data_IF_558554407659
#
_entry.id   IF_558554407659
#
_cell.length_a   1.000
_cell.length_b   1.000
_cell.length_c   1.000
_cell.angle_alpha   90.00
_cell.angle_beta   90.00
_cell.angle_gamma   90.00
#
_symmetry.space_group_name_H-M   'P 1'
#
loop_
_entity.id
_entity.type
_entity.pdbx_description
1 polymer ?
#
# COMPACT_ATOMS: atom_id res chain seq x y z
N UNK A 1 27.70 82.52 -32.15
CA UNK A 1 26.34 82.35 -32.36
C UNK A 1 26.88 80.14 -32.28
N UNK A 2 26.14 79.87 -31.52
CA UNK A 2 26.27 78.73 -31.00
C UNK A 2 24.75 78.31 -30.80
N UNK A 3 25.41 77.22 -31.51
CA UNK A 3 23.66 76.18 -31.91
C UNK A 3 23.89 75.44 -30.76
N UNK A 4 22.50 74.92 -29.87
CA UNK A 4 22.66 73.92 -29.37
C UNK A 4 21.69 73.03 -29.58
N UNK A 5 22.50 71.75 -30.04
CA UNK A 5 21.40 70.35 -30.37
C UNK A 5 21.17 70.05 -28.99
N UNK A 6 19.63 69.73 -29.13
CA UNK A 6 18.79 68.83 -28.01
C UNK A 6 18.81 67.74 -28.41
N UNK A 7 19.34 66.39 -27.87
CA UNK A 7 19.16 65.12 -28.13
C UNK A 7 18.14 64.72 -27.45
N UNK A 8 16.90 64.07 -27.86
CA UNK A 8 16.10 63.58 -27.51
C UNK A 8 16.25 61.79 -27.42
N UNK A 9 16.37 61.46 -26.56
CA UNK A 9 16.71 60.13 -25.93
C UNK A 9 15.26 59.21 -25.77
N UNK A 10 14.75 58.72 -27.15
CA UNK A 10 13.65 57.86 -26.65
C UNK A 10 14.54 56.52 -26.00
N UNK A 11 13.45 56.51 -24.85
CA UNK A 11 13.62 54.89 -24.10
C UNK A 11 12.42 54.04 -24.60
N UNK A 12 12.89 52.88 -25.60
CA UNK A 12 11.85 51.97 -25.70
C UNK A 12 12.06 50.63 -24.51
N UNK A 13 10.28 51.07 -24.19
CA UNK A 13 9.98 50.18 -22.93
C UNK A 13 10.11 48.99 -23.87
N UNK A 14 10.33 47.70 -23.70
CA UNK A 14 10.20 46.40 -24.12
C UNK A 14 9.36 45.88 -23.26
N UNK A 15 7.52 45.69 -22.86
CA UNK A 15 6.97 45.32 -22.65
C UNK A 15 6.96 43.88 -23.26
N UNK A 16 7.68 42.81 -22.28
CA UNK A 16 7.63 41.83 -22.62
C UNK A 16 6.47 40.96 -22.97
N UNK A 17 5.67 40.37 -23.90
CA UNK A 17 4.59 39.44 -24.00
C UNK A 17 4.81 38.59 -22.95
N UNK A 18 4.57 38.30 -21.66
CA UNK A 18 4.38 37.30 -20.80
C UNK A 18 3.35 36.44 -21.68
N UNK A 19 3.98 35.19 -22.90
CA UNK A 19 2.60 34.19 -23.41
C UNK A 19 2.00 33.29 -22.43
N UNK A 20 0.96 33.40 -21.79
CA UNK A 20 0.13 32.52 -20.86
C UNK A 20 0.35 31.54 -21.94
N UNK A 21 0.88 30.39 -21.28
CA UNK A 21 0.84 29.33 -21.86
C UNK A 21 -0.74 28.29 -21.89
N UNK A 22 -1.38 28.36 -22.65
CA UNK A 22 -2.93 28.03 -22.93
C UNK A 22 -3.31 26.25 -22.25
N UNK A 23 -2.55 26.22 -21.29
CA UNK A 23 -2.55 24.64 -21.01
C UNK A 23 -3.92 24.93 -20.13
N UNK A 24 -4.67 24.14 -20.47
CA UNK A 24 -6.26 23.98 -19.79
C UNK A 24 -5.92 23.85 -18.42
N UNK A 25 -7.05 24.43 -17.52
CA UNK A 25 -6.85 24.37 -15.95
C UNK A 25 -6.87 22.10 -15.72
N UNK A 26 -5.66 21.86 -14.42
CA UNK A 26 -5.94 20.58 -14.73
C UNK A 26 -6.61 20.63 -13.17
N UNK A 27 -7.69 19.93 -13.24
CA UNK A 27 -8.62 19.70 -11.93
C UNK A 27 -7.92 19.17 -10.41
N UNK A 28 -7.72 20.16 -9.62
CA UNK A 28 -6.93 19.54 -8.35
C UNK A 28 -5.59 20.08 -8.04
N UNK A 29 -5.19 21.28 -8.95
CA UNK A 29 -4.09 21.52 -9.43
C UNK A 29 -4.08 23.24 -9.76
N UNK A 30 -3.52 24.20 -9.11
CA UNK A 30 -3.46 25.54 -9.00
C UNK A 30 -1.90 25.78 -8.57
N UNK A 31 -1.74 27.28 -8.92
CA UNK A 31 -0.76 27.81 -8.50
C UNK A 31 0.13 27.25 -7.29
N UNK A 32 -0.90 27.15 -6.32
CA UNK A 32 -0.64 27.28 -4.98
C UNK A 32 -0.52 26.08 -3.81
N UNK A 33 -1.28 24.79 -4.23
CA UNK A 33 -2.07 23.40 -4.21
C UNK A 33 -1.88 22.54 -4.92
N UNK A 34 -1.83 21.59 -4.79
CA UNK A 34 -2.64 20.53 -5.60
C UNK A 34 -3.17 19.55 -4.45
N UNK A 35 -4.43 18.79 -5.00
CA UNK A 35 -5.82 18.14 -4.09
C UNK A 35 -5.36 17.03 -4.24
N UNK A 36 -5.04 16.16 -3.28
CA UNK A 36 -5.26 14.85 -3.19
C UNK A 36 -5.44 14.15 -2.46
N UNK A 37 -6.84 13.35 -3.06
CA UNK A 37 -7.92 12.47 -2.46
C UNK A 37 -7.40 11.23 -1.93
N UNK A 38 -8.04 10.76 -0.76
CA UNK A 38 -7.98 9.27 -0.01
C UNK A 38 -9.26 9.05 0.64
N UNK A 39 -9.74 7.66 0.52
CA UNK A 39 -10.47 7.00 0.79
C UNK A 39 -9.55 6.03 2.28
N UNK A 40 -10.48 6.00 3.42
CA UNK A 40 -9.51 5.55 4.71
C UNK A 40 -10.45 5.03 5.36
N UNK A 41 -10.52 4.04 5.74
CA UNK A 41 -11.60 2.76 7.06
C UNK A 41 -11.22 3.38 8.28
N UNK A 42 -11.64 4.94 8.53
CA UNK A 42 -11.43 6.02 9.73
C UNK A 42 -12.24 4.53 10.91
N UNK A 43 -13.52 3.76 9.98
CA UNK A 43 -14.82 3.54 11.11
C UNK A 43 -14.55 1.90 10.13
N UNK A 44 -15.19 0.90 11.21
CA UNK A 44 -15.48 -0.44 9.89
C UNK A 44 -14.82 -1.45 10.61
N UNK A 45 -14.81 -2.82 9.98
CA UNK A 45 -13.98 -4.06 10.07
C UNK A 45 -12.29 -3.94 9.84
N UNK A 46 -12.28 -2.68 9.41
CA UNK A 46 -10.47 -2.57 9.06
C UNK A 46 -10.31 -1.25 9.71
N UNK A 47 -11.08 -0.73 10.33
CA UNK A 47 -10.44 0.67 11.34
C UNK A 47 -9.04 0.23 11.79
N UNK A 48 -8.54 -0.83 11.76
CA UNK A 48 -7.23 -0.69 12.74
C UNK A 48 -6.16 -0.51 11.29
N UNK A 49 -6.44 -0.10 10.14
CA UNK A 49 -5.60 0.70 9.26
C UNK A 49 -6.01 2.30 8.89
N UNK A 50 -6.62 2.92 9.83
CA UNK A 50 -6.61 3.89 10.26
C UNK A 50 -5.69 5.02 10.21
N UNK A 51 -4.66 4.59 11.29
CA UNK A 51 -3.07 5.03 11.33
C UNK A 51 -2.56 5.62 9.98
N UNK A 52 -2.55 4.71 9.08
CA UNK A 52 -2.37 5.08 7.68
C UNK A 52 -2.63 6.70 7.13
N UNK A 53 -3.51 6.52 7.22
CA UNK A 53 -3.98 8.20 6.19
C UNK A 53 -3.58 9.01 7.67
N UNK A 54 -3.49 9.24 8.80
CA UNK A 54 -3.16 10.05 9.54
C UNK A 54 -1.95 10.35 9.34
N UNK A 55 -0.94 9.21 9.55
CA UNK A 55 0.56 9.30 9.07
C UNK A 55 0.89 9.89 7.55
N UNK A 56 -0.11 9.81 6.78
CA UNK A 56 0.45 10.64 5.74
C UNK A 56 -0.21 11.79 5.45
N UNK A 57 -0.98 12.35 5.96
CA UNK A 57 -1.99 13.42 6.56
C UNK A 57 -0.48 14.63 7.11
N UNK A 58 -0.04 13.60 8.32
CA UNK A 58 1.01 14.18 8.95
C UNK A 58 2.57 14.44 8.08
N UNK A 59 2.42 13.63 7.08
CA UNK A 59 3.73 13.85 6.41
C UNK A 59 3.64 14.95 5.71
N UNK A 60 2.68 15.27 4.56
CA UNK A 60 1.98 16.49 3.93
C UNK A 60 2.17 17.24 4.52
N UNK A 61 2.06 17.33 5.44
CA UNK A 61 1.86 18.69 6.37
C UNK A 61 3.23 18.95 6.65
N UNK A 62 4.17 17.83 6.97
CA UNK A 62 6.05 18.48 7.21
C UNK A 62 6.36 19.15 6.21
N UNK A 63 5.74 18.36 4.81
CA UNK A 63 6.70 19.21 3.19
C UNK A 63 5.70 19.95 2.89
N UNK A 64 4.38 20.65 3.64
CA UNK A 64 4.12 21.94 3.01
C UNK A 64 5.00 22.69 4.33
N UNK A 65 4.87 22.73 5.18
CA UNK A 65 5.93 23.21 6.54
C UNK A 65 6.79 23.72 5.87
N UNK A 66 7.50 23.04 4.75
CA UNK A 66 9.00 22.67 3.98
C UNK A 66 9.01 23.73 2.99
N UNK A 67 7.90 24.47 2.28
CA UNK A 67 7.48 24.87 1.18
C UNK A 67 6.73 24.19 -0.25
N UNK A 68 6.33 23.05 0.09
CA UNK A 68 5.24 21.84 -0.30
C UNK A 68 6.09 21.48 -1.79
N UNK A 69 5.44 21.10 -2.66
CA UNK A 69 6.19 20.68 -4.24
C UNK A 69 6.13 21.70 -4.75
N UNK A 70 7.19 22.47 -5.40
CA UNK A 70 7.68 23.43 -6.53
C UNK A 70 6.89 24.76 -5.96
N UNK A 71 6.01 24.99 -4.69
CA UNK A 71 5.69 26.22 -4.03
C UNK A 71 4.64 26.17 -3.76
N UNK A 72 3.87 24.77 -4.41
CA UNK A 72 2.25 24.17 -4.07
C UNK A 72 2.20 23.69 -2.47
N UNK A 73 1.11 23.91 -2.03
CA UNK A 73 0.90 22.89 -0.95
C UNK A 73 0.08 21.67 -1.52
N UNK A 74 0.28 20.52 -0.58
CA UNK A 74 -0.75 19.26 -0.52
C UNK A 74 -1.49 19.65 0.30
N UNK A 75 -2.51 19.89 -0.54
CA UNK A 75 -4.41 19.67 0.31
C UNK A 75 -4.39 18.05 0.21
N UNK A 76 -4.33 17.48 1.16
CA UNK A 76 -4.76 16.15 1.56
C UNK A 76 -5.89 15.64 2.05
N UNK A 77 -7.36 15.74 1.18
CA UNK A 77 -8.86 15.10 1.54
C UNK A 77 -8.60 13.66 1.55
N UNK A 78 -9.22 13.55 2.81
CA UNK A 78 -9.21 11.90 3.13
C UNK A 78 -10.72 11.71 3.88
N UNK A 79 -11.69 10.65 3.00
CA UNK A 79 -12.54 10.31 3.62
C UNK A 79 -12.91 8.82 4.37
N UNK A 80 -13.72 8.85 5.33
CA UNK A 80 -13.82 7.30 5.88
C UNK A 80 -15.31 6.76 4.85
N UNK A 81 -14.55 5.14 4.22
CA UNK A 81 -15.52 4.45 3.73
C UNK A 81 -15.75 3.67 4.50
N UNK A 82 -15.44 3.23 5.54
CA UNK A 82 -15.35 1.85 6.57
C UNK A 82 -15.49 0.74 5.76
N UNK A 83 -14.31 0.80 5.16
CA UNK A 83 -14.29 -0.41 4.36
C UNK A 83 -14.59 -1.15 3.30
N UNK A 84 -16.12 -0.33 3.22
CA UNK A 84 -17.36 -0.75 2.18
C UNK A 84 -17.71 0.02 1.08
N UNK A 85 -17.01 -0.81 0.16
CA UNK A 85 -17.76 -0.40 -1.86
C UNK A 85 -18.28 0.12 -2.13
N UNK A 86 -19.49 0.19 -1.40
CA UNK A 86 -20.59 0.84 -1.85
C UNK A 86 -20.37 2.61 -1.27
N UNK A 87 -19.63 2.67 0.04
CA UNK A 87 -19.31 4.23 0.72
C UNK A 87 -18.61 4.14 0.17
N UNK A 88 -17.66 3.58 -0.29
CA UNK A 88 -15.87 4.10 -1.36
C UNK A 88 -16.50 4.85 -2.49
N UNK A 89 -17.72 4.00 -3.52
CA UNK A 89 -17.70 4.60 -4.73
C UNK A 89 -18.51 5.93 -4.62
N UNK A 90 -19.37 6.38 -3.16
CA UNK A 90 -19.96 7.49 -3.17
C UNK A 90 -18.80 8.52 -2.67
N UNK A 91 -18.01 8.32 -1.61
CA UNK A 91 -17.19 9.30 -1.18
C UNK A 91 -16.01 9.38 -2.57
N UNK A 92 -15.60 8.58 -3.47
CA UNK A 92 -15.06 8.99 -4.61
C UNK A 92 -15.38 9.72 -5.79
N UNK A 93 -16.71 10.17 -5.64
CA UNK A 93 -17.88 10.51 -6.55
C UNK A 93 -17.29 12.27 -5.40
N UNK A 94 -17.50 11.98 -4.41
CA UNK A 94 -17.62 13.30 -3.74
C UNK A 94 -15.82 14.13 -4.18
N UNK A 95 -15.06 13.35 -3.99
CA UNK A 95 -13.69 13.28 -4.19
C UNK A 95 -13.30 14.09 -5.47
N UNK A 96 -14.13 13.27 -6.76
CA UNK A 96 -13.89 13.57 -7.85
C UNK A 96 -14.42 15.14 -8.56
N UNK A 97 -15.85 14.67 -8.32
CA UNK A 97 -16.76 15.61 -8.87
C UNK A 97 -17.48 16.92 -7.77
N UNK A 98 -16.92 17.10 -6.29
CA UNK A 98 -17.41 18.08 -5.56
C UNK A 98 -15.80 18.64 -5.07
N UNK A 99 -14.81 17.77 -4.66
CA UNK A 99 -13.37 18.68 -4.35
C UNK A 99 -12.81 18.48 -5.21
N UNK A 100 -12.86 18.03 -6.84
CA UNK A 100 -12.12 18.08 -8.23
C UNK A 100 -10.36 17.93 -7.83
N UNK A 101 -10.27 16.74 -6.87
CA UNK A 101 -9.00 16.24 -6.82
C UNK A 101 -8.19 16.21 -7.43
N UNK A 102 -6.85 16.03 -7.68
CA UNK A 102 -5.83 15.40 -8.92
C UNK A 102 -5.81 13.98 -8.92
N UNK A 103 -6.20 13.29 -8.05
CA UNK A 103 -5.81 11.91 -7.67
C UNK A 103 -6.17 12.12 -7.07
N UNK A 104 -6.82 10.55 -6.50
CA UNK A 104 -7.31 9.49 -5.20
C UNK A 104 -5.51 8.51 -5.15
N UNK A 105 -5.30 9.17 -3.89
CA UNK A 105 -4.09 7.91 -3.22
C UNK A 105 -4.04 7.15 -2.12
N UNK A 106 -3.43 6.09 -2.07
CA UNK A 106 -3.23 5.37 -0.99
C UNK A 106 -4.26 4.36 -0.44
N UNK A 107 -5.76 4.26 -1.03
CA UNK A 107 -6.77 3.96 -0.16
C UNK A 107 -5.99 2.44 0.03
N UNK A 108 -6.92 1.82 0.96
CA UNK A 108 -6.61 0.59 1.43
C UNK A 108 -8.01 -0.36 0.83
N UNK A 109 -7.51 -1.51 0.92
CA UNK A 109 -8.29 -2.99 0.64
C UNK A 109 -9.09 -2.99 -1.38
N UNK A 110 -9.24 -3.94 -1.30
CA UNK A 110 -9.13 -4.47 -2.64
C UNK A 110 -10.25 -4.30 -3.15
N UNK A 111 -11.59 -4.63 -2.32
CA UNK A 111 -12.86 -4.44 -2.87
C UNK A 111 -13.12 -3.57 -3.25
N UNK A 112 -12.44 -2.06 -1.95
CA UNK A 112 -13.39 -1.00 -2.46
C UNK A 112 -12.54 -0.34 -3.08
N UNK A 113 -11.10 -0.48 -3.68
CA UNK A 113 -10.71 -0.03 -4.86
C UNK A 113 -11.14 -0.30 -6.28
N UNK A 114 -11.60 -1.81 -5.92
CA UNK A 114 -12.13 -2.33 -7.71
C UNK A 114 -13.15 -1.60 -7.90
N UNK A 115 -14.28 -1.50 -6.59
CA UNK A 115 -15.51 -0.96 -7.40
C UNK A 115 -14.92 0.55 -7.43
N UNK A 116 -14.26 1.37 -7.60
CA UNK A 116 -14.14 2.79 -8.38
C UNK A 116 -13.16 2.64 -9.22
N UNK A 117 -12.14 1.96 -9.68
CA UNK A 117 -11.45 1.21 -10.35
C UNK A 117 -11.86 2.10 -11.80
N UNK A 118 -13.14 0.94 -12.48
CA UNK A 118 -13.44 1.25 -13.61
C UNK A 118 -14.12 3.33 -13.92
N UNK A 119 -14.47 3.43 -12.16
CA UNK A 119 -14.71 4.64 -12.67
C UNK A 119 -13.66 6.08 -13.25
N UNK A 120 -12.37 5.78 -12.00
CA UNK A 120 -11.54 6.75 -12.05
C UNK A 120 -10.76 6.19 -13.40
N UNK A 121 -10.93 5.24 -13.68
CA UNK A 121 -10.59 4.92 -15.50
C UNK A 121 -11.36 5.93 -16.40
N UNK A 122 -12.24 5.61 -16.24
CA UNK A 122 -12.91 6.26 -17.39
C UNK A 122 -13.10 8.13 -17.04
N UNK A 123 -12.91 8.63 -15.95
CA UNK A 123 -12.57 9.96 -15.75
C UNK A 123 -11.07 10.44 -15.86
N UNK A 124 -10.51 9.51 -16.21
CA UNK A 124 -8.55 10.00 -15.99
C UNK A 124 -8.15 10.65 -14.65
N UNK A 125 -9.14 9.87 -13.67
CA UNK A 125 -8.41 10.62 -12.42
C UNK A 125 -7.29 9.37 -11.76
N UNK A 126 -5.90 9.43 -11.54
CA UNK A 126 -5.30 8.77 -11.38
C UNK A 126 -5.30 7.97 -10.08
N UNK A 127 -5.72 6.88 -10.18
CA UNK A 127 -5.59 5.93 -8.31
C UNK A 127 -4.44 5.23 -8.44
N UNK A 128 -3.57 5.86 -7.55
CA UNK A 128 -1.92 6.11 -7.43
C UNK A 128 -1.92 5.42 -6.23
N UNK A 129 -0.41 4.51 -6.37
CA UNK A 129 0.13 3.81 -5.20
C UNK A 129 -1.38 3.27 -4.07
N UNK A 130 -2.24 2.58 -4.89
CA UNK A 130 -3.29 1.77 -4.10
C UNK A 130 -2.42 0.94 -3.18
N UNK A 131 -2.87 1.22 -1.71
CA UNK A 131 -2.89 -0.02 -0.96
C UNK A 131 -3.76 -1.23 -0.76
N UNK A 132 -3.17 -1.93 -2.13
CA UNK A 132 -3.61 -3.26 -2.19
C UNK A 132 -2.89 -4.19 -3.15
N UNK A 133 -2.13 -5.43 -3.26
CA UNK A 133 -1.53 -6.25 -3.51
C UNK A 133 -2.23 -7.14 -4.70
N UNK A 134 -3.43 -6.74 -4.62
CA UNK A 134 -4.54 -7.05 -6.15
C UNK A 134 -3.74 -7.30 -7.75
N UNK A 135 -3.66 -8.34 -7.91
CA UNK A 135 -2.89 -8.27 -9.38
C UNK A 135 -3.38 -7.44 -10.00
N UNK A 136 -4.63 -7.16 -10.36
CA UNK A 136 -5.19 -6.17 -11.10
C UNK A 136 -4.74 -4.66 -11.17
N UNK A 137 -4.34 -4.32 -10.01
CA UNK A 137 -3.68 -2.66 -9.91
C UNK A 137 -2.14 -2.65 -10.43
N UNK A 138 -1.78 -3.64 -11.28
CA UNK A 138 -0.30 -3.67 -11.60
C UNK A 138 -0.65 -4.01 -13.29
N UNK A 139 -2.19 -3.85 -13.65
CA UNK A 139 -1.75 -4.16 -14.89
C UNK A 139 -2.49 -2.46 -15.90
N UNK A 140 -1.29 -2.09 -16.54
CA UNK A 140 -1.64 -0.55 -17.54
C UNK A 140 -2.30 -0.53 -18.55
N UNK A 141 -2.37 -2.15 -19.06
CA UNK A 141 -3.41 -2.47 -20.27
C UNK A 141 -4.67 -2.08 -20.15
N UNK A 142 -5.01 -2.67 -18.76
CA UNK A 142 -6.59 -2.24 -18.55
C UNK A 142 -7.08 -1.22 -17.73
N UNK A 143 -6.02 -0.90 -17.25
CA UNK A 143 -6.29 0.06 -16.22
C UNK A 143 -4.99 1.01 -16.22
N UNK A 144 -4.84 2.16 -17.24
CA UNK A 144 -4.17 2.93 -17.35
C UNK A 144 -3.96 3.67 -16.54
N UNK A 145 -4.87 4.07 -15.54
CA UNK A 145 -4.73 4.95 -14.43
C UNK A 145 -5.22 4.37 -13.19
N UNK A 146 -4.89 3.54 -13.01
CA UNK A 146 -4.31 3.01 -11.88
C UNK A 146 -3.10 1.95 -11.61
N UNK A 147 -2.81 1.87 -10.38
CA UNK A 147 -1.17 1.60 -10.06
C UNK A 147 -0.97 1.02 -8.65
N UNK A 148 -1.40 0.04 -8.38
CA UNK A 148 -0.67 -0.43 -6.76
C UNK A 148 0.82 0.43 -6.02
N UNK A 149 0.94 0.03 -4.87
CA UNK A 149 1.62 0.34 -4.10
C UNK A 149 2.77 -0.86 -3.80
N UNK A 150 1.98 -1.78 -2.60
CA UNK A 150 2.36 -3.25 -2.20
C UNK A 150 2.62 -4.04 -3.07
N UNK A 151 2.99 -4.89 -2.60
CA UNK A 151 3.82 -6.13 -3.53
C UNK A 151 2.33 -6.80 -3.83
N UNK A 152 2.21 -7.45 -5.01
CA UNK A 152 1.36 -8.61 -5.53
C UNK A 152 1.28 -9.47 -4.36
N UNK A 153 0.11 -9.53 -3.87
CA UNK A 153 -0.61 -10.68 -3.36
C UNK A 153 -0.46 -12.03 -4.19
N UNK A 154 -1.00 -12.51 -5.10
CA UNK A 154 -0.15 -13.96 -6.05
C UNK A 154 1.12 -13.89 -5.90
N UNK A 155 1.98 -13.11 -6.05
CA UNK A 155 3.18 -13.34 -5.76
C UNK A 155 4.14 -13.56 -4.64
N UNK A 156 3.16 -13.19 -3.44
CA UNK A 156 3.98 -13.60 -1.99
C UNK A 156 3.18 -14.94 -1.27
N UNK A 157 1.72 -15.14 -2.08
CA UNK A 157 1.18 -16.80 -2.27
C UNK A 157 1.98 -17.62 -3.02
N UNK A 158 3.18 -17.42 -4.14
CA UNK A 158 3.48 -18.22 -4.78
C UNK A 158 4.76 -18.85 -3.79
N UNK A 159 5.63 -17.39 -2.72
CA UNK A 159 6.64 -17.73 -1.99
C UNK A 159 6.42 -18.83 -1.38
N UNK A 160 4.98 -18.75 -0.70
CA UNK A 160 4.58 -19.02 0.40
C UNK A 160 4.56 -20.64 0.29
N UNK A 161 4.25 -21.25 -1.47
CA UNK A 161 3.81 -22.32 -1.71
C UNK A 161 5.46 -22.98 -2.24
N UNK A 162 6.39 -22.34 -2.78
CA UNK A 162 7.73 -22.80 -2.68
C UNK A 162 8.08 -22.86 -1.31
N UNK A 163 8.17 -22.00 -0.51
CA UNK A 163 8.74 -22.35 0.96
C UNK A 163 8.02 -23.67 1.67
N UNK A 164 6.53 -23.90 1.47
CA UNK A 164 6.16 -25.36 1.93
C UNK A 164 6.76 -26.20 1.64
N UNK A 165 6.94 -26.43 0.36
CA UNK A 165 7.40 -27.64 -0.68
C UNK A 165 9.07 -27.85 -0.12
N UNK A 166 9.64 -26.52 -0.10
CA UNK A 166 11.17 -26.83 0.35
C UNK A 166 11.09 -27.31 2.01
N UNK A 167 10.31 -27.14 2.81
CA UNK A 167 10.16 -27.52 4.42
C UNK A 167 9.65 -28.74 4.35
N UNK A 168 8.73 -29.14 3.88
CA UNK A 168 7.72 -30.53 3.79
C UNK A 168 6.63 -30.52 2.58
N UNK A 169 7.89 -31.42 1.66
CA UNK A 169 7.31 -31.94 0.23
C UNK A 169 5.49 -32.98 0.51
N UNK A 170 5.63 -33.08 1.58
CA UNK A 170 4.33 -33.65 2.19
C UNK A 170 3.13 -33.28 2.65
N UNK A 171 3.45 -32.10 3.05
CA UNK A 171 2.40 -31.17 3.73
C UNK A 171 1.03 -31.17 3.18
N UNK A 172 -0.32 -31.49 3.96
CA UNK A 172 -1.39 -31.10 3.69
C UNK A 172 -1.49 -30.03 4.24
N UNK A 173 -2.17 -28.92 3.41
CA UNK A 173 -2.09 -27.79 2.92
C UNK A 173 -4.16 -27.71 2.99
N UNK A 174 -4.25 -26.10 4.48
CA UNK A 174 -5.68 -25.87 4.08
C UNK A 174 -5.58 -24.07 4.11
N UNK A 175 -6.21 -23.55 3.45
CA UNK A 175 -6.33 -22.15 3.20
C UNK A 175 -7.62 -21.30 4.49
N UNK A 176 -7.36 -20.36 4.70
CA UNK A 176 -8.58 -19.66 4.91
C UNK A 176 -8.21 -18.30 4.30
N UNK A 177 -9.60 -17.89 3.46
CA UNK A 177 -9.29 -16.79 2.37
C UNK A 177 -9.99 -15.87 2.53
N UNK A 178 -10.28 -14.18 2.68
CA UNK A 178 -11.11 -13.31 2.13
C UNK A 178 -11.81 -13.82 0.82
N UNK A 179 -12.98 -13.81 0.61
CA UNK A 179 -13.95 -13.86 -0.56
C UNK A 179 -13.94 -12.99 -1.93
N UNK A 180 -12.71 -12.67 -1.80
CA UNK A 180 -12.94 -11.04 -3.07
C UNK A 180 -10.89 -11.50 -3.96
N UNK A 181 -10.71 -10.49 -4.99
CA UNK A 181 -9.78 -10.53 -5.40
C UNK A 181 -8.14 -11.02 -4.86
N UNK A 182 -8.34 -10.48 -3.32
CA UNK A 182 -7.24 -10.46 -1.98
C UNK A 182 -7.28 -11.33 -2.06
N UNK A 183 -8.04 -12.34 -1.59
CA UNK A 183 -7.95 -13.83 -0.98
C UNK A 183 -7.79 -14.40 -2.41
N UNK A 184 -8.41 -14.78 -3.67
CA UNK A 184 -8.43 -14.94 -4.29
C UNK A 184 -7.12 -15.44 -5.25
N UNK A 185 -5.95 -14.35 -5.24
CA UNK A 185 -4.95 -14.06 -5.55
C UNK A 185 -3.81 -14.85 -5.19
N UNK A 186 -3.91 -14.50 -3.48
CA UNK A 186 -3.32 -15.46 -2.93
C UNK A 186 -3.62 -16.91 -3.01
N UNK A 187 -4.67 -17.76 -3.23
CA UNK A 187 -5.01 -19.13 -3.62
C UNK A 187 -4.35 -19.02 -4.78
N UNK A 188 -4.53 -18.70 -5.98
CA UNK A 188 -3.44 -18.30 -6.78
C UNK A 188 -2.15 -18.76 -7.21
N UNK A 189 -1.76 -17.49 -6.25
CA UNK A 189 -0.22 -17.90 -6.01
C UNK A 189 0.02 -19.10 -5.11
N UNK A 190 -0.53 -19.24 -4.40
CA UNK A 190 -0.45 -20.89 -3.69
C UNK A 190 -0.35 -21.68 -4.38
N UNK A 191 -1.15 -21.77 -5.47
CA UNK A 191 -1.76 -23.33 -6.16
C UNK A 191 -0.54 -23.07 -7.25
N UNK A 192 0.12 -22.12 -7.82
CA UNK A 192 1.38 -21.95 -8.71
C UNK A 192 2.68 -22.00 -7.49
N UNK A 193 2.78 -21.62 -7.15
CA UNK A 193 3.88 -22.32 -5.91
C UNK A 193 4.49 -23.48 -5.55
N UNK A 194 3.28 -24.56 -5.45
CA UNK A 194 2.95 -25.50 -5.46
C UNK A 194 2.87 -26.72 -6.12
N UNK A 195 2.81 -25.44 -7.72
CA UNK A 195 2.99 -26.57 -8.66
C UNK A 195 2.09 -27.25 -9.14
N UNK A 196 2.62 -28.65 -9.92
CA UNK A 196 1.82 -29.44 -10.08
C UNK A 196 1.33 -30.24 -9.23
N UNK A 197 1.69 -30.05 -7.86
CA UNK A 197 1.53 -30.69 -6.49
C UNK A 197 0.24 -30.32 -6.26
N UNK A 198 0.09 -29.07 -5.96
CA UNK A 198 -1.07 -28.19 -5.52
C UNK A 198 -2.40 -29.08 -5.28
N UNK A 199 -2.82 -29.93 -6.42
CA UNK A 199 -3.78 -30.90 -6.07
C UNK A 199 -4.27 -31.88 -4.79
N UNK A 200 -2.77 -32.66 -4.76
CA UNK A 200 -2.70 -33.41 -3.86
C UNK A 200 -2.22 -32.62 -2.16
N UNK A 201 -1.79 -31.17 -2.59
CA UNK A 201 -1.23 -30.99 -1.00
C UNK A 201 -2.16 -30.05 -0.81
N UNK A 202 -2.83 -29.41 -1.40
CA UNK A 202 -4.30 -28.24 -0.93
C UNK A 202 -5.72 -29.02 -0.67
N UNK A 203 -5.74 -29.39 0.91
CA UNK A 203 -6.64 -30.46 0.90
C UNK A 203 -7.72 -30.03 1.51
N UNK A 204 -7.81 -28.69 1.95
CA UNK A 204 -9.24 -28.00 2.62
C UNK A 204 -8.88 -26.47 2.13
N UNK A 205 -10.25 -25.58 1.30
CA UNK A 205 -9.83 -24.21 1.59
C UNK A 205 -11.33 -23.57 1.91
N UNK A 206 -11.00 -22.90 2.94
CA UNK A 206 -12.28 -22.30 3.63
C UNK A 206 -12.47 -20.25 2.69
N UNK A 207 -13.49 -19.99 2.89
CA UNK A 207 -13.83 -18.30 2.33
C UNK A 207 -14.20 -17.74 3.36
N UNK A 208 -13.92 -16.48 3.88
CA UNK A 208 -15.11 -15.58 4.46
C UNK A 208 -15.29 -14.28 3.81
N UNK A 209 -16.45 -13.75 4.12
CA UNK A 209 -16.65 -12.55 4.21
C UNK A 209 -16.50 -11.36 5.10
N UNK A 210 -15.89 -9.69 4.47
CA UNK A 210 -15.77 -8.81 5.55
C UNK A 210 -16.71 -8.31 6.52
N UNK A 211 -18.02 -8.87 6.09
CA UNK A 211 -19.40 -8.60 7.01
C UNK A 211 -19.54 -9.87 7.86
N UNK A 212 -18.69 -10.76 8.05
CA UNK A 212 -19.22 -11.58 8.95
C UNK A 212 -18.77 -11.13 10.35
N UNK A 213 -19.66 -11.73 11.57
CA UNK A 213 -19.13 -11.25 12.46
C UNK A 213 -17.41 -11.86 13.51
N UNK A 214 -17.83 -13.44 12.55
CA UNK A 214 -16.28 -14.36 13.19
C UNK A 214 -16.47 -15.52 12.10
N UNK A 215 -15.24 -15.94 11.97
CA UNK A 215 -14.64 -16.98 11.56
C UNK A 215 -14.31 -18.73 11.68
N UNK A 216 -14.76 -18.56 13.16
CA UNK A 216 -14.32 -19.80 14.10
C UNK A 216 -14.87 -21.34 13.45
N UNK A 217 -16.24 -21.48 12.59
CA UNK A 217 -16.90 -22.14 12.19
C UNK A 217 -15.46 -22.64 10.69
N UNK A 218 -15.34 -21.81 10.10
CA UNK A 218 -14.30 -22.07 9.38
C UNK A 218 -12.84 -22.71 9.46
N UNK A 219 -12.65 -22.12 10.31
CA UNK A 219 -11.07 -22.73 11.23
C UNK A 219 -11.55 -24.06 11.58
N UNK A 220 -12.41 -24.70 12.17
CA UNK A 220 -12.91 -25.57 12.46
C UNK A 220 -13.13 -26.33 11.50
N UNK A 221 -13.73 -26.00 10.42
CA UNK A 221 -13.43 -27.03 9.09
C UNK A 221 -12.43 -27.60 8.69
N UNK A 222 -11.41 -26.45 8.76
CA UNK A 222 -10.04 -26.49 8.18
C UNK A 222 -9.53 -27.58 8.75
N UNK A 223 -9.39 -27.20 10.05
CA UNK A 223 -8.81 -27.96 11.04
C UNK A 223 -9.61 -29.82 10.85
N UNK A 224 -10.56 -30.13 11.01
CA UNK A 224 -11.09 -31.34 10.73
C UNK A 224 -10.85 -32.18 9.50
N UNK A 225 -10.01 -31.45 8.13
CA UNK A 225 -9.16 -31.49 7.24
C UNK A 225 -8.68 -32.55 7.49
N UNK A 226 -7.57 -32.65 8.41
CA UNK A 226 -6.50 -33.00 8.91
C UNK A 226 -5.51 -32.43 7.98
N UNK A 227 -5.14 -31.34 7.90
CA UNK A 227 -3.83 -30.31 7.31
C UNK A 227 -2.87 -29.94 8.44
N UNK A 228 -2.00 -30.20 8.07
CA UNK A 228 -0.25 -29.84 8.84
C UNK A 228 -0.27 -28.72 8.15
N UNK A 229 -0.58 -28.06 7.73
CA UNK A 229 -0.08 -26.82 7.43
C UNK A 229 -1.15 -25.48 6.89
N UNK A 230 -1.21 -24.42 7.22
CA UNK A 230 -2.53 -23.88 7.03
C UNK A 230 -2.23 -22.21 6.59
N UNK A 231 -2.56 -21.70 5.47
CA UNK A 231 -1.97 -20.21 4.88
C UNK A 231 -3.43 -19.26 5.69
N UNK A 232 -3.58 -18.56 6.25
CA UNK A 232 -4.56 -17.33 6.16
C UNK A 232 -4.23 -16.19 5.51
N UNK A 233 -4.93 -16.24 4.46
CA UNK A 233 -4.88 -15.25 3.51
C UNK A 233 -6.15 -14.04 3.99
N UNK A 234 -5.90 -13.65 5.08
CA UNK A 234 -7.20 -12.65 5.79
C UNK A 234 -6.32 -11.12 6.50
N UNK A 235 -7.29 -9.98 6.38
CA UNK A 235 -6.89 -9.08 7.19
C UNK A 235 -6.80 -8.75 8.40
N UNK A 236 -6.43 -7.98 9.04
CA UNK A 236 -5.91 -7.81 11.31
C UNK A 236 -7.03 -8.81 11.75
N UNK A 237 -8.28 -7.87 11.64
CA UNK A 237 -9.57 -8.88 12.33
C UNK A 237 -10.09 -10.69 12.09
N UNK A 238 -9.59 -10.47 11.19
CA UNK A 238 -9.98 -12.43 11.31
C UNK A 238 -8.49 -12.95 11.34
N UNK A 239 -7.50 -12.58 10.82
CA UNK A 239 -6.07 -13.29 11.32
C UNK A 239 -6.05 -13.31 12.69
N UNK A 240 -6.41 -12.57 13.37
CA UNK A 240 -6.85 -12.87 15.21
C UNK A 240 -7.24 -13.71 15.23
N UNK A 241 -8.85 -13.46 14.96
CA UNK A 241 -9.82 -14.45 15.49
C UNK A 241 -8.94 -15.96 14.64
N UNK A 242 -8.75 -16.48 13.55
CA UNK A 242 -7.91 -17.60 12.85
C UNK A 242 -7.10 -17.92 14.04
N UNK A 243 -5.74 -17.40 14.47
CA UNK A 243 -5.23 -17.51 15.56
C UNK A 243 -5.29 -17.94 16.26
N UNK A 244 -6.72 -17.02 17.24
CA UNK A 244 -7.18 -17.42 18.50
C UNK A 244 -7.67 -19.25 18.41
N UNK A 245 -8.73 -19.12 17.17
CA UNK A 245 -9.20 -20.49 17.10
C UNK A 245 -8.68 -21.48 16.93
N UNK A 246 -7.13 -21.48 16.22
CA UNK A 246 -6.13 -22.57 16.30
C UNK A 246 -5.63 -22.78 17.66
N UNK A 247 -5.33 -21.73 18.81
CA UNK A 247 -4.97 -22.13 20.07
C UNK A 247 -5.72 -22.97 20.47
N UNK A 248 -7.16 -22.12 20.85
CA UNK A 248 -8.05 -22.70 21.57
C UNK A 248 -8.72 -24.33 20.97
N UNK A 249 -8.58 -24.48 19.86
CA UNK A 249 -8.75 -26.10 19.27
C UNK A 249 -7.41 -27.05 19.60
N UNK A 250 -6.14 -26.66 20.20
CA UNK A 250 -4.87 -26.83 20.41
C UNK A 250 -4.51 -27.49 19.05
N UNK A 251 -5.16 -26.79 17.98
CA UNK A 251 -4.44 -27.32 16.61
C UNK A 251 -2.94 -26.64 16.51
N UNK A 252 -2.32 -27.17 15.49
CA UNK A 252 -0.46 -26.95 16.20
C UNK A 252 -0.05 -27.33 14.20
N UNK A 253 -0.49 -26.14 13.38
CA UNK A 253 -0.25 -26.26 11.54
C UNK A 253 1.11 -25.36 11.90
N UNK A 254 1.77 -25.87 10.99
CA UNK A 254 2.47 -24.84 10.41
C UNK A 254 2.53 -23.87 9.87
N UNK A 255 1.75 -22.70 10.29
CA UNK A 255 1.19 -21.01 9.97
C UNK A 255 1.12 -20.16 9.13
N UNK A 256 0.79 -19.70 7.75
CA UNK A 256 1.12 -18.64 7.34
C UNK A 256 0.13 -17.71 7.24
N UNK A 257 0.49 -16.25 7.86
CA UNK A 257 -0.15 -15.32 7.51
C UNK A 257 0.33 -14.34 6.18
N UNK A 258 -1.05 -13.62 5.51
CA UNK A 258 -0.69 -12.81 4.67
C UNK A 258 0.31 -11.41 5.59
N UNK A 259 0.89 -10.55 4.57
CA UNK A 259 1.86 -9.44 5.22
C UNK A 259 0.71 -8.38 5.59
N UNK A 260 -0.48 -8.19 4.77
CA UNK A 260 -1.12 -7.43 5.35
C UNK A 260 -1.83 -7.64 6.77
N UNK A 261 -1.43 -8.53 7.36
CA UNK A 261 -2.25 -9.45 8.81
C UNK A 261 -0.70 -9.79 9.63
N UNK A 262 0.21 -8.96 9.36
CA UNK A 262 1.63 -9.45 10.26
C UNK A 262 1.75 -8.51 11.40
N UNK A 263 0.80 -7.67 11.26
CA UNK A 263 0.79 -6.58 12.16
C UNK A 263 0.65 -6.68 13.56
N UNK A 264 1.85 -6.89 14.70
CA UNK A 264 2.07 -7.15 16.03
C UNK A 264 0.99 -6.61 16.63
N UNK A 265 0.78 -5.41 16.14
CA UNK A 265 -0.53 -4.75 17.54
C UNK A 265 -1.55 -5.22 17.22
N UNK A 266 -2.38 -5.13 15.89
CA UNK A 266 -3.54 -5.32 15.24
C UNK A 266 -3.81 -6.54 14.79
N UNK A 267 -2.81 -7.80 15.16
CA UNK A 267 -2.81 -8.89 14.71
C UNK A 267 -2.53 -9.54 15.98
N UNK A 268 -1.11 -9.72 16.49
CA UNK A 268 -0.86 -10.70 16.98
C UNK A 268 -0.54 -10.72 18.59
N UNK A 269 -0.81 -9.20 19.01
CA UNK A 269 -1.19 -9.29 20.70
C UNK A 269 -2.31 -9.13 20.66
N UNK A 270 -3.46 -8.80 19.81
CA UNK A 270 -4.43 -8.75 19.73
C UNK A 270 -5.10 -10.67 20.28
N UNK A 271 -4.57 -11.55 19.32
CA UNK A 271 -4.37 -13.27 19.35
C UNK A 271 -3.79 -13.64 20.29
N UNK A 272 -2.76 -13.44 20.81
CA UNK A 272 -2.72 -13.29 22.10
C UNK A 272 -0.94 -13.88 21.63
N UNK A 273 0.45 -12.84 21.86
CA UNK A 273 1.65 -13.38 21.31
C UNK A 273 2.40 -14.64 21.32
N UNK A 274 1.70 -15.18 22.17
CA UNK A 274 2.27 -16.79 22.64
C UNK A 274 1.75 -17.66 22.16
N UNK A 275 0.58 -17.44 21.21
CA UNK A 275 -0.45 -18.29 20.51
C UNK A 275 0.26 -17.66 18.71
N UNK A 276 0.67 -16.88 18.55
CA UNK A 276 2.08 -16.63 17.32
C UNK A 276 3.12 -17.03 17.05
N UNK A 277 3.66 -17.66 18.21
CA UNK A 277 5.16 -17.90 17.91
C UNK A 277 5.58 -19.10 17.52
N UNK A 278 6.28 -18.78 15.88
CA UNK A 278 6.45 -19.69 14.84
C UNK A 278 5.85 -19.32 13.74
N UNK A 279 4.39 -18.16 13.70
CA UNK A 279 3.96 -18.15 12.51
C UNK A 279 5.26 -17.32 11.65
N UNK A 280 4.80 -17.59 10.27
CA UNK A 280 5.31 -17.10 9.44
C UNK A 280 4.89 -16.21 8.50
N UNK A 281 5.57 -15.27 7.86
CA UNK A 281 4.82 -14.31 6.88
C UNK A 281 5.87 -13.46 5.78
N UNK A 282 6.05 -13.05 4.92
CA UNK A 282 6.85 -11.99 3.92
C UNK A 282 6.79 -10.53 4.27
N UNK A 283 7.98 -9.84 4.43
CA UNK A 283 8.34 -8.79 4.53
C UNK A 283 9.00 -8.20 2.98
N UNK A 284 8.82 -7.04 2.77
CA UNK A 284 9.21 -6.14 2.33
C UNK A 284 9.58 -4.75 2.75
N UNK A 285 9.17 -4.39 3.75
CA UNK A 285 9.52 -3.18 4.51
C UNK A 285 10.47 -3.63 6.30
N UNK A 286 11.05 -2.94 6.25
CA UNK A 286 11.49 -2.77 7.76
C UNK A 286 10.54 -2.83 8.74
N UNK A 287 10.45 -3.55 9.94
CA UNK A 287 9.59 -3.32 10.93
C UNK A 287 9.48 -2.62 12.01
N UNK A 288 9.47 -1.55 12.47
CA UNK A 288 9.51 -0.57 13.73
C UNK A 288 10.18 -0.89 14.87
N UNK A 289 9.49 -2.79 15.28
CA UNK A 289 9.40 -3.17 16.42
C UNK A 289 10.27 -4.05 16.16
N UNK A 290 11.04 -3.85 14.95
CA UNK A 290 12.35 -5.20 15.24
C UNK A 290 13.60 -4.27 15.55
N UNK A 291 14.38 -4.96 16.93
CA UNK A 291 15.27 -3.93 17.02
C UNK A 291 16.26 -4.02 16.08
N UNK A 292 16.83 -4.72 15.26
CA UNK A 292 17.40 -4.82 14.17
C UNK A 292 17.40 -3.61 13.56
N UNK A 293 16.92 -2.61 13.19
CA UNK A 293 16.55 -1.41 12.76
C UNK A 293 16.33 -0.10 13.39
N UNK A 294 17.05 -0.47 15.19
CA UNK A 294 17.14 0.85 16.14
C UNK A 294 18.20 1.43 15.35
N UNK A 295 19.04 1.05 14.69
CA UNK A 295 20.19 2.17 13.75
C UNK A 295 20.12 2.36 12.73
N UNK A 296 19.18 1.63 11.60
CA UNK A 296 19.15 1.75 10.34
C UNK A 296 18.33 3.33 9.80
N UNK A 297 19.61 4.30 9.34
CA UNK A 297 18.79 5.73 8.74
C UNK A 297 17.68 6.01 8.70
N UNK A 298 17.14 5.44 7.74
CA UNK A 298 15.82 5.36 7.16
C UNK A 298 14.44 5.54 8.71
N UNK A 299 15.13 4.13 9.42
CA UNK A 299 13.97 4.12 10.72
C UNK A 299 14.37 5.05 11.72
N UNK A 300 16.02 5.77 11.52
CA UNK A 300 15.93 6.72 12.87
C UNK A 300 14.95 8.15 12.01
N UNK A 301 15.21 8.15 10.84
CA UNK A 301 14.58 9.33 9.95
C UNK A 301 12.83 9.22 10.48
N UNK A 302 12.27 7.94 10.16
CA UNK A 302 10.99 7.34 10.21
C UNK A 302 10.25 7.92 11.84
N UNK A 303 11.34 7.72 13.16
CA UNK A 303 11.48 7.92 14.46
C UNK A 303 10.98 9.37 14.84
N UNK A 304 12.28 10.14 13.92
CA UNK A 304 12.34 11.33 14.43
C UNK A 304 10.94 12.29 13.43
N UNK A 305 10.90 11.59 12.56
CA UNK A 305 8.79 12.00 11.74
C UNK A 305 8.01 12.07 12.74
N UNK A 306 7.97 10.81 13.27
CA UNK A 306 7.22 10.37 14.12
C UNK A 306 6.60 11.73 15.10
N UNK A 307 8.17 11.10 16.24
CA UNK A 307 8.37 12.19 17.25
C UNK A 307 8.24 13.66 17.13
N UNK A 308 7.99 14.29 15.93
CA UNK A 308 7.90 16.36 15.47
C UNK A 308 6.40 16.27 15.18
N UNK A 309 5.66 15.36 14.62
CA UNK A 309 4.87 15.83 13.32
C UNK A 309 3.62 14.84 14.19
N UNK A 310 3.86 13.47 14.78
CA UNK A 310 2.34 12.95 14.69
C UNK A 310 2.98 12.22 16.26
N UNK A 311 2.96 13.05 17.14
CA UNK A 311 3.45 12.27 18.39
C UNK A 311 2.80 11.76 19.13
N UNK A 312 1.19 11.27 19.22
CA UNK A 312 0.76 10.82 19.82
C UNK A 312 0.31 9.42 19.16
N UNK A 313 0.93 9.37 18.01
CA UNK A 313 0.91 8.18 16.63
C UNK A 313 1.46 7.06 16.90
N UNK A 314 0.92 5.66 17.13
CA UNK A 314 2.00 3.85 17.39
C UNK A 314 2.87 4.50 16.68
N UNK A 315 4.08 3.81 16.88
CA UNK A 315 5.45 3.35 15.91
C UNK A 315 5.18 2.25 15.67
N UNK A 316 4.54 1.61 14.88
CA UNK A 316 4.38 0.17 14.09
C UNK A 316 4.49 0.39 12.42
N UNK A 317 4.67 -0.98 12.44
CA UNK A 317 4.19 -1.29 10.47
C UNK A 317 3.42 -0.43 9.84
N UNK A 318 1.95 0.03 10.47
CA UNK A 318 0.99 0.78 9.83
C UNK A 318 1.63 2.36 9.23
N UNK A 319 2.04 2.70 10.73
CA UNK A 319 2.65 4.10 10.51
C UNK A 319 3.58 3.75 9.92
N UNK A 320 4.43 3.40 9.72
CA UNK A 320 5.62 2.89 8.66
C UNK A 320 5.55 2.98 6.98
N UNK A 321 4.01 2.07 6.77
CA UNK A 321 3.76 1.86 5.69
C UNK A 321 2.99 3.72 5.39
N UNK A 322 2.44 4.16 6.41
CA UNK A 322 2.27 5.40 5.45
C UNK A 322 3.32 6.49 5.59
N UNK A 323 4.09 6.18 6.12
CA UNK A 323 5.40 7.12 5.55
C UNK A 323 5.76 7.01 4.04
N UNK A 324 6.09 5.71 4.26
CA UNK A 324 6.78 4.80 2.99
C UNK A 324 5.80 5.37 1.24
N UNK A 325 4.75 5.47 2.20
CA UNK A 325 3.54 5.59 0.68
C UNK A 325 3.89 6.55 0.25
N UNK A 326 3.11 8.00 1.31
CA UNK A 326 3.69 9.61 1.46
C UNK A 326 4.91 9.97 0.86
N UNK A 327 6.79 9.17 1.43
CA UNK A 327 7.57 9.80 0.58
C UNK A 327 7.31 9.00 -0.69
N UNK A 328 6.68 8.42 -1.73
CA UNK A 328 6.72 7.37 -2.85
C UNK A 328 5.58 8.48 -3.40
N UNK A 329 4.82 9.33 -2.81
CA UNK A 329 3.89 10.44 -3.58
C UNK A 329 4.79 11.46 -3.99
N UNK A 330 5.53 11.96 -3.08
CA UNK A 330 6.30 13.06 -2.98
C UNK A 330 7.31 12.87 -3.71
N UNK A 331 7.82 12.33 -3.48
CA UNK A 331 8.87 11.42 -4.64
C UNK A 331 8.54 11.76 -5.90
N UNK A 332 7.62 10.92 -6.62
CA UNK A 332 7.05 11.33 -7.96
C UNK A 332 6.06 12.72 -8.26
N UNK A 333 5.67 13.62 -7.37
CA UNK A 333 4.91 14.82 -7.47
C UNK A 333 6.55 15.53 -7.79
N UNK A 334 7.41 15.35 -7.41
CA UNK A 334 8.80 15.96 -7.53
C UNK A 334 9.03 16.31 -8.98
N UNK A 335 9.00 14.38 -9.25
CA UNK A 335 9.73 13.68 -10.48
C UNK A 335 9.16 14.62 -12.06
N UNK A 336 7.62 15.43 -11.14
CA UNK A 336 6.77 15.83 -12.25
C UNK A 336 7.05 17.56 -12.91
N UNK A 337 8.16 17.63 -12.33
CA UNK A 337 8.72 19.43 -12.48
C UNK A 337 7.12 20.51 -12.24
N UNK A 338 7.29 21.31 -13.08
CA UNK A 338 5.95 22.31 -13.23
C UNK A 338 4.80 21.70 -14.19
N UNK A 339 4.93 20.33 -14.74
CA UNK A 339 4.26 19.62 -15.47
C UNK A 339 2.97 18.67 -14.55
N UNK A 340 2.37 19.34 -14.15
CA UNK A 340 1.03 18.35 -13.51
C UNK A 340 0.01 17.84 -13.91
N UNK A 341 0.47 17.80 -15.33
CA UNK A 341 -1.06 17.25 -16.34
C UNK A 341 -1.10 15.50 -15.10
N UNK A 342 -2.47 15.19 -15.46
CA UNK A 342 -2.33 14.01 -14.99
C UNK A 342 -1.81 12.99 -15.86
N UNK A 343 -1.55 12.85 -17.04
CA UNK A 343 -1.14 11.97 -18.23
C UNK A 343 0.73 11.95 -18.08
N UNK A 344 1.21 13.56 -17.38
CA UNK A 344 2.30 13.33 -17.31
C UNK A 344 3.04 12.62 -15.95
N UNK A 345 1.93 13.25 -15.07
CA UNK A 345 1.67 12.24 -13.36
C UNK A 345 2.06 10.58 -13.87
N UNK A 346 1.03 10.20 -14.61
CA UNK A 346 1.03 8.77 -14.81
C UNK A 346 2.03 8.23 -15.45
N UNK A 347 2.86 9.03 -16.39
CA UNK A 347 4.14 8.49 -17.15
C UNK A 347 5.26 8.45 -16.34
N UNK A 348 5.40 9.28 -15.54
CA UNK A 348 6.54 9.44 -14.17
C UNK A 348 6.42 8.19 -13.29
N UNK A 349 5.07 8.23 -12.79
CA UNK A 349 4.56 7.01 -11.92
C UNK A 349 5.11 5.52 -12.89
N UNK A 350 5.05 5.66 -14.35
CA UNK A 350 5.57 4.11 -15.18
C UNK A 350 6.65 4.16 -15.70
N UNK A 351 7.81 5.02 -14.74
CA UNK A 351 8.88 4.99 -15.36
C UNK A 351 10.26 5.37 -14.19
N UNK A 352 9.51 4.40 -12.73
CA UNK A 352 10.34 4.57 -11.85
C UNK A 352 11.36 3.58 -12.11
N UNK A 353 12.90 4.47 -11.76
CA UNK A 353 14.06 3.45 -11.82
C UNK A 353 14.72 3.28 -10.27
N UNK A 354 14.87 2.03 -9.44
CA UNK A 354 16.07 1.78 -8.41
C UNK A 354 15.29 3.42 -7.65
N UNK A 355 14.20 3.36 -7.30
CA UNK A 355 13.58 4.12 -5.97
C UNK A 355 13.70 3.67 -4.63
N UNK A 356 14.66 4.17 -4.01
CA UNK A 356 15.03 4.16 -2.91
C UNK A 356 13.96 5.00 -1.92
N UNK A 357 13.19 4.03 -1.35
CA UNK A 357 12.70 4.37 -0.15
C UNK A 357 13.02 3.63 1.21
N UNK A 358 13.53 4.87 2.30
CA UNK A 358 13.97 4.96 3.37
C UNK A 358 13.82 2.86 4.41
N UNK A 359 12.56 2.94 4.25
CA UNK A 359 11.91 1.68 4.95
C UNK A 359 11.98 0.46 4.44
N UNK A 360 12.33 0.85 2.96
CA UNK A 360 12.22 -0.97 2.02
C UNK A 360 13.14 -1.70 3.07
N UNK A 361 12.68 -2.47 2.75
CA UNK A 361 14.30 -3.77 2.81
C UNK A 361 15.46 -3.40 2.15
N UNK A 362 16.62 -3.67 2.72
CA UNK A 362 17.99 -3.30 1.76
C UNK A 362 17.68 -4.14 0.45
N UNK A 363 17.44 -3.85 -0.79
CA UNK A 363 17.79 -4.46 -2.36
C UNK A 363 16.57 -4.64 -2.34
N UNK A 364 15.67 -4.57 -1.89
CA UNK A 364 14.27 -3.89 -2.48
C UNK A 364 14.42 -2.03 -3.18
N UNK A 365 14.05 -1.92 -4.40
CA UNK A 365 13.84 -0.90 -4.97
C UNK A 365 12.53 -0.48 -5.17
N UNK A 366 11.44 0.75 -5.63
CA UNK A 366 10.69 0.50 -6.69
C UNK A 366 11.13 1.03 -8.07
N UNK A 367 10.46 -0.12 -8.58
CA UNK A 367 10.58 -0.14 -10.33
C UNK A 367 9.14 -0.20 -11.19
N UNK A 368 8.78 0.49 -12.51
CA UNK A 368 7.77 0.11 -12.63
C UNK A 368 8.24 0.25 -14.39
N UNK A 369 6.87 -0.13 -15.47
CA UNK A 369 7.28 0.00 -16.77
C UNK A 369 5.80 0.76 -17.41
N UNK A 370 6.28 0.92 -18.89
CA UNK A 370 5.14 1.11 -19.45
C UNK A 370 4.25 -0.21 -19.56
N UNK A 371 4.48 -1.33 -19.08
CA UNK A 371 3.53 -2.83 -19.08
C UNK A 371 3.63 -3.05 -17.96
N UNK A 372 4.21 -2.53 -16.88
CA UNK A 372 4.39 -2.83 -15.54
C UNK A 372 4.19 -2.12 -14.37
N UNK A 373 2.93 -2.45 -13.44
CA UNK A 373 2.49 -0.66 -12.67
C UNK A 373 2.64 -1.62 -11.18
N UNK A 374 3.93 -2.76 -11.38
CA UNK A 374 3.82 -3.20 -9.65
C UNK A 374 4.96 -2.50 -9.06
N UNK A 375 5.47 -1.40 -8.27
CA UNK A 375 6.37 -0.47 -7.88
C UNK A 375 7.53 -1.77 -7.27
N UNK A 376 7.22 -2.71 -6.27
CA UNK A 376 7.59 -3.30 -5.35
C UNK A 376 7.34 -4.91 -5.49
N UNK A 377 8.21 -5.72 -5.99
CA UNK A 377 7.73 -7.05 -6.35
C UNK A 377 8.44 -8.01 -5.74
N UNK A 378 9.32 -7.59 -4.56
CA UNK A 378 10.30 -8.57 -4.09
C UNK A 378 9.90 -8.34 -2.70
N UNK A 379 10.15 -9.93 -1.84
CA UNK A 379 9.90 -10.25 -0.49
C UNK A 379 10.75 -11.19 0.51
N UNK A 380 11.33 -11.25 1.38
CA UNK A 380 12.15 -11.91 2.58
C UNK A 380 11.22 -11.96 3.82
N UNK A 381 11.30 -13.58 3.49
CA UNK A 381 10.28 -14.59 4.63
C UNK A 381 10.68 -14.07 6.07
N UNK A 382 9.98 -14.19 7.17
CA UNK A 382 9.87 -13.35 8.23
C UNK A 382 8.86 -14.78 9.34
N UNK A 383 9.76 -14.58 10.11
CA UNK A 383 8.87 -15.15 11.62
C UNK A 383 8.85 -15.11 12.81
N UNK A 384 7.60 -15.32 13.22
CA UNK A 384 7.63 -14.57 14.55
C UNK A 384 7.99 -15.26 15.37
N UNK A 385 8.70 -14.76 16.55
CA UNK A 385 9.41 -15.61 17.86
C UNK A 385 9.05 -14.59 19.09
N UNK A 386 8.01 -14.59 18.50
CA UNK A 386 7.44 -14.29 20.17
C UNK A 386 7.13 -12.68 20.92
N UNK A 387 8.12 -11.97 20.42
CA UNK A 387 8.49 -10.37 20.65
C UNK A 387 8.12 -9.54 19.24
N UNK A 388 9.05 -9.89 18.62
CA UNK A 388 9.30 -9.05 16.88
C UNK A 388 9.77 -10.16 15.88
N UNK A 389 9.41 -10.21 14.68
CA UNK A 389 9.90 -10.91 13.23
C UNK A 389 10.93 -10.63 13.01
N UNK A 390 11.82 -12.19 12.52
CA UNK A 390 12.62 -12.14 12.53
C UNK A 390 13.30 -12.65 10.69
N UNK A 391 13.94 -11.64 9.99
CA UNK A 391 13.87 -12.04 8.58
C UNK A 391 14.43 -13.44 8.69
N UNK A 392 14.61 -14.24 7.34
CA UNK A 392 15.29 -15.31 7.28
C UNK A 392 15.26 -15.36 5.61
N UNK A 393 16.72 -16.52 5.28
CA UNK A 393 16.57 -17.09 3.89
C UNK A 393 17.13 -15.46 3.36
N UNK A 394 17.26 -15.85 1.53
CA UNK A 394 17.43 -14.29 1.07
C UNK A 394 16.38 -13.60 0.38
N UNK A 395 16.33 -12.18 0.02
CA UNK A 395 15.11 -11.37 -0.38
C UNK A 395 14.87 -12.16 -2.17
N UNK A 396 13.82 -12.18 -2.24
CA UNK A 396 13.19 -13.06 -3.60
C UNK A 396 12.30 -12.48 -4.40
N UNK A 397 12.54 -12.77 -5.68
CA UNK A 397 11.61 -12.04 -6.87
C UNK A 397 10.60 -13.38 -7.11
N UNK A 398 8.97 -13.67 -6.81
CA UNK A 398 8.40 -14.74 -7.05
C UNK A 398 8.73 -15.52 -8.65
#
# INVERSE_FOLDING_TARGET
MKLLFLGCALLFLQIGEVVASDTKPVPGVSATEIKIGNLMPYSGSASGYSLLGKVEEAYFKKINDEGGINGRKIAFISYDDAFSPPKSVEQTRKLVESDEVFAIFSSPGTASNTATMKYLNQKKVPQIFVTSGAAKFGDPTKFPWTMGWIPHYQREGVIYGKHIISQNPNAKIAILYQNDDFGWDYLAGLKEGLGERAPEMLIAQASYETSEPTISSSVITLKASGADTLVVAAISKFATQAIRTVAELAWKPTTYVSNTAATIDTTLKPAGLGNAVGIMSAAYRKDPEDPAWAKDPGMLEFFAFMDRHYPSGAKNDIAALGYASAQSLVYLLRQCGDDLTRENFMKQAASLRNVEIGLLLPGITMNTSATDFVPIDQFQMMRFNGEHWVLFGPVVSP
#
